data_IF_766912878119
#
_entry.id   IF_766912878119
#
_cell.length_a   1.000
_cell.length_b   1.000
_cell.length_c   1.000
_cell.angle_alpha   90.00
_cell.angle_beta   90.00
_cell.angle_gamma   90.00
#
_symmetry.space_group_name_H-M   'P 1'
#
loop_
_entity.id
_entity.type
_entity.pdbx_description
1 polymer ?
#
# COMPACT_ATOMS: atom_id res chain seq x y z
N UNK A 1 1.42 11.52 16.51
CA UNK A 1 1.05 13.25 16.35
C UNK A 1 -0.11 12.28 14.68
N UNK A 2 -0.96 13.44 14.39
CA UNK A 2 -1.40 13.10 13.19
C UNK A 2 -0.99 13.78 11.84
N UNK A 3 -1.06 12.81 11.18
CA UNK A 3 -0.51 12.55 9.60
C UNK A 3 -1.57 13.03 8.90
N UNK A 4 -2.61 12.63 8.95
CA UNK A 4 -3.89 12.27 7.93
C UNK A 4 -4.88 13.18 8.34
N UNK A 5 -5.55 13.39 6.91
CA UNK A 5 -6.98 13.73 6.99
C UNK A 5 -8.29 12.98 6.45
N UNK A 6 -9.04 12.74 7.14
CA UNK A 6 -10.24 11.87 6.59
C UNK A 6 -11.14 12.46 5.41
N UNK A 7 -11.17 11.89 4.47
CA UNK A 7 -11.49 12.20 2.99
C UNK A 7 -12.85 12.33 2.78
N UNK A 8 -13.95 11.90 4.34
CA UNK A 8 -15.49 11.88 4.36
C UNK A 8 -15.58 12.86 4.91
N UNK A 9 -15.28 13.40 6.38
CA UNK A 9 -15.70 14.10 7.33
C UNK A 9 -14.53 15.15 8.03
N UNK A 10 -13.42 15.30 7.31
CA UNK A 10 -12.06 15.97 7.68
C UNK A 10 -11.63 15.65 8.72
N UNK A 11 -11.85 14.30 10.13
CA UNK A 11 -11.39 14.70 11.11
C UNK A 11 -9.86 13.89 10.62
N UNK A 12 -8.98 14.68 11.47
CA UNK A 12 -7.45 14.52 12.00
C UNK A 12 -7.19 12.74 11.90
N UNK A 13 -6.56 12.00 11.67
CA UNK A 13 -6.19 10.90 11.80
C UNK A 13 -4.27 10.08 12.18
N UNK A 14 -4.06 9.39 12.88
CA UNK A 14 -2.91 9.08 13.24
C UNK A 14 -2.06 8.33 11.63
N UNK A 15 -2.72 7.85 10.44
CA UNK A 15 -1.89 7.44 9.29
C UNK A 15 -3.11 7.21 7.83
N UNK A 16 -2.67 7.19 7.35
CA UNK A 16 -3.40 7.00 5.49
C UNK A 16 -4.47 6.24 5.44
N UNK A 17 -4.88 5.51 6.30
CA UNK A 17 -5.07 4.60 5.82
C UNK A 17 -5.66 3.03 6.76
N UNK A 18 -5.82 3.98 7.89
CA UNK A 18 -6.62 3.78 9.18
C UNK A 18 -8.14 3.92 9.49
N UNK A 19 -9.08 3.58 9.99
CA UNK A 19 -10.50 3.93 10.01
C UNK A 19 -10.86 4.87 10.77
N UNK A 20 -11.31 5.78 10.73
CA UNK A 20 -11.58 7.36 11.19
C UNK A 20 -12.54 7.03 12.80
N UNK A 21 -11.77 7.49 13.69
CA UNK A 21 -12.60 7.65 14.73
C UNK A 21 -13.76 8.29 14.99
N UNK A 22 -13.72 9.07 14.32
CA UNK A 22 -15.04 10.33 14.56
C UNK A 22 -16.17 9.18 13.52
N UNK A 23 -16.10 8.80 12.23
CA UNK A 23 -17.11 8.55 11.03
C UNK A 23 -17.32 7.30 11.01
N UNK A 24 -15.95 6.82 11.44
CA UNK A 24 -16.04 4.80 11.53
C UNK A 24 -15.54 4.32 9.95
N UNK A 25 -15.25 5.82 9.12
CA UNK A 25 -14.94 5.46 7.67
C UNK A 25 -13.41 5.01 7.54
N UNK A 26 -13.53 3.44 6.51
CA UNK A 26 -12.00 3.01 6.26
C UNK A 26 -11.81 2.99 4.45
N UNK A 27 -10.78 3.06 4.50
CA UNK A 27 -10.66 3.41 2.91
C UNK A 27 -9.84 1.61 2.61
N UNK A 28 -10.39 1.30 3.30
CA UNK A 28 -9.59 -0.75 3.05
C UNK A 28 -10.60 -1.28 1.93
N UNK A 29 -9.69 -2.32 1.29
CA UNK A 29 -10.51 -2.44 -0.11
C UNK A 29 -10.91 -1.40 -1.09
N UNK A 30 -10.75 -0.65 -1.38
CA UNK A 30 -11.12 0.81 -1.96
C UNK A 30 -9.69 1.32 -2.65
N UNK A 31 -9.51 1.00 -3.67
CA UNK A 31 -7.74 1.58 -4.04
C UNK A 31 -8.16 3.27 -4.52
N UNK A 32 -9.01 3.59 -5.25
CA UNK A 32 -9.50 4.93 -5.10
C UNK A 32 -9.36 5.62 -3.46
N UNK A 33 -10.12 5.42 -2.86
CA UNK A 33 -10.39 5.83 -1.73
C UNK A 33 -8.75 5.69 -0.89
N UNK A 34 -7.74 4.74 -1.10
CA UNK A 34 -6.80 4.14 -0.56
C UNK A 34 -5.79 5.79 -1.23
N UNK A 35 -5.78 5.61 -2.56
CA UNK A 35 -5.15 7.02 -2.98
C UNK A 35 -5.45 8.17 -2.49
N UNK A 36 -6.69 8.38 -2.60
CA UNK A 36 -7.22 9.67 -2.08
C UNK A 36 -6.81 9.66 -0.61
N UNK A 37 -7.32 9.27 0.20
CA UNK A 37 -6.15 9.18 1.89
C UNK A 37 -4.89 9.37 2.16
N UNK A 38 -4.02 8.39 1.19
CA UNK A 38 -3.07 8.91 0.99
C UNK A 38 -2.36 10.36 0.68
N UNK A 39 -3.33 10.66 -0.47
CA UNK A 39 -2.91 12.33 -1.02
C UNK A 39 -3.04 13.38 0.69
N UNK A 40 -3.97 12.81 1.17
CA UNK A 40 -4.40 13.88 2.35
C UNK A 40 -3.69 13.45 3.91
N UNK A 41 -2.51 13.01 3.28
CA UNK A 41 -1.80 12.69 4.89
C UNK A 41 0.17 13.47 4.17
N UNK A 42 0.60 13.47 5.16
CA UNK A 42 2.23 13.89 5.74
C UNK A 42 3.05 12.58 4.63
N UNK A 43 2.56 11.16 4.73
CA UNK A 43 3.13 10.67 4.46
C UNK A 43 3.14 10.50 2.51
N UNK A 44 2.19 10.81 2.12
CA UNK A 44 2.27 11.51 0.42
C UNK A 44 3.75 11.82 0.52
N UNK A 45 4.42 11.53 -0.68
CA UNK A 45 5.54 11.90 -0.92
C UNK A 45 6.10 12.25 -2.90
N UNK A 46 5.97 13.23 -3.47
CA UNK A 46 5.34 13.08 -4.63
C UNK A 46 7.01 13.70 -5.35
N UNK A 47 6.98 12.16 -5.70
CA UNK A 47 8.74 12.49 -6.38
C UNK A 47 8.99 13.07 -7.45
N UNK A 48 8.29 13.46 -8.01
CA UNK A 48 8.41 14.90 -9.39
C UNK A 48 8.91 15.84 -8.51
N UNK A 49 8.29 16.34 -7.81
CA UNK A 49 8.46 17.76 -7.24
C UNK A 49 9.12 17.61 -5.55
N UNK A 50 9.52 17.09 -5.16
CA UNK A 50 10.36 16.46 -3.97
C UNK A 50 9.20 16.94 -2.76
N UNK A 51 7.76 17.55 -3.16
CA UNK A 51 6.60 17.38 -1.89
C UNK A 51 5.97 17.14 -1.43
N UNK A 52 5.97 17.47 0.14
CA UNK A 52 5.14 16.99 0.98
C UNK A 52 4.35 17.56 1.77
N UNK A 53 3.09 17.02 2.54
CA UNK A 53 1.89 17.62 2.78
C UNK A 53 2.28 18.44 3.93
N UNK A 54 2.37 19.33 4.09
CA UNK A 54 2.75 19.97 5.52
C UNK A 54 1.37 19.85 6.15
N UNK A 55 1.03 19.80 8.22
CA UNK A 55 -0.05 19.88 8.52
C UNK A 55 -0.67 20.69 8.51
N UNK A 56 -0.61 21.92 8.15
CA UNK A 56 -1.09 22.92 8.13
C UNK A 56 -1.84 23.23 7.05
N UNK A 57 -1.23 22.62 5.37
CA UNK A 57 -1.85 21.89 4.64
C UNK A 57 -3.47 21.24 4.39
N UNK A 58 -2.79 20.15 5.55
CA UNK A 58 -3.77 19.19 5.72
C UNK A 58 -4.80 19.43 6.25
N UNK A 59 -4.67 20.83 7.70
CA UNK A 59 -5.80 21.90 8.36
C UNK A 59 -6.78 22.27 7.46
N UNK A 60 -6.25 23.32 6.16
CA UNK A 60 -6.93 24.07 5.27
C UNK A 60 -7.82 22.86 4.94
N UNK A 61 -7.17 21.83 4.13
CA UNK A 61 -8.12 20.50 3.36
C UNK A 61 -9.07 19.83 4.58
N UNK A 62 -8.87 20.12 5.90
CA UNK A 62 -9.76 19.21 6.72
C UNK A 62 -11.05 20.50 7.06
N UNK A 63 -10.74 21.90 7.53
CA UNK A 63 -11.71 22.77 6.97
C UNK A 63 -12.57 22.63 5.83
N UNK A 64 -12.09 22.43 4.67
CA UNK A 64 -12.47 22.68 3.60
C UNK A 64 -14.13 21.72 3.65
N UNK A 65 -13.19 20.01 3.58
CA UNK A 65 -14.32 18.75 3.89
C UNK A 65 -15.50 18.95 4.80
N UNK A 66 -14.77 19.77 5.78
CA UNK A 66 -15.88 19.63 7.09
C UNK A 66 -16.74 20.77 6.77
N UNK A 67 -16.51 22.32 6.11
CA UNK A 67 -17.29 22.67 5.37
C UNK A 67 -18.31 22.46 4.26
N UNK A 68 -17.97 21.26 3.90
CA UNK A 68 -18.74 20.51 2.51
C UNK A 68 -18.80 20.75 1.31
N UNK A 69 -17.39 21.47 1.42
CA UNK A 69 -17.05 22.57 0.57
C UNK A 69 -15.87 20.95 -0.40
N UNK A 70 -16.02 20.45 -1.67
CA UNK A 70 -15.69 19.29 -2.64
C UNK A 70 -13.90 19.67 -2.72
N UNK A 71 -13.13 18.78 -2.56
CA UNK A 71 -11.60 18.90 -2.35
C UNK A 71 -11.47 18.60 -3.48
N UNK A 72 -11.02 19.24 -4.70
CA UNK A 72 -10.33 18.42 -6.34
C UNK A 72 -9.57 17.58 -6.15
N UNK A 73 -9.76 16.77 -7.24
CA UNK A 73 -8.90 15.41 -7.03
C UNK A 73 -7.72 15.48 -8.35
N UNK A 74 -6.50 15.35 -8.72
CA UNK A 74 -6.00 15.40 -10.03
C UNK A 74 -6.76 13.71 -10.35
N UNK A 75 -7.01 13.27 -11.28
CA UNK A 75 -7.15 12.00 -11.38
C UNK A 75 -6.22 11.23 -12.26
N UNK A 76 -4.98 12.43 -12.83
CA UNK A 76 -3.55 11.90 -12.91
C UNK A 76 -2.87 11.65 -11.76
N UNK A 77 -3.04 12.41 -10.53
CA UNK A 77 -2.10 11.97 -10.00
C UNK A 77 -2.58 10.51 -8.98
N UNK A 78 -4.18 10.53 -8.95
CA UNK A 78 -4.58 9.18 -8.63
C UNK A 78 -4.86 8.05 -9.21
N UNK A 79 -4.56 8.18 -10.22
CA UNK A 79 -4.14 7.15 -11.40
C UNK A 79 -2.72 6.33 -11.41
N UNK A 80 -1.94 8.05 -11.00
CA UNK A 80 -0.42 6.92 -10.86
C UNK A 80 -0.44 6.42 -9.47
N UNK A 81 -1.15 6.81 -8.35
CA UNK A 81 -1.52 6.12 -6.99
C UNK A 81 -1.81 4.69 -7.11
N UNK A 82 -2.93 4.56 -7.91
CA UNK A 82 -3.72 3.70 -8.13
C UNK A 82 -2.81 2.55 -8.78
N UNK A 83 -1.84 2.89 -9.31
CA UNK A 83 -0.73 1.68 -10.28
C UNK A 83 0.24 1.33 -9.68
N UNK A 84 1.12 2.42 -8.61
CA UNK A 84 1.67 1.93 -7.73
C UNK A 84 1.15 1.08 -6.70
N UNK A 85 0.09 1.61 -5.88
CA UNK A 85 -0.50 -0.05 -5.17
C UNK A 85 -0.62 -0.84 -5.60
N UNK A 86 -0.64 -1.11 -6.98
CA UNK A 86 -1.43 -2.57 -7.20
C UNK A 86 0.02 -3.41 -7.70
N UNK A 87 1.13 -2.74 -8.40
CA UNK A 87 2.59 -2.92 -8.34
C UNK A 87 3.09 -3.23 -6.53
N UNK A 88 2.95 -3.16 -5.56
CA UNK A 88 3.08 -3.58 -4.92
C UNK A 88 2.32 -3.88 -3.65
N UNK A 89 0.97 -4.66 -4.11
CA UNK A 89 0.07 -5.95 -3.74
C UNK A 89 0.89 -6.85 -4.72
N UNK A 90 1.35 -7.07 -5.92
CA UNK A 90 1.74 -8.06 -6.72
C UNK A 90 3.05 -8.65 -6.23
N UNK A 91 3.80 -8.28 -5.04
CA UNK A 91 4.89 -8.27 -4.06
C UNK A 91 6.32 -8.13 -5.36
N UNK A 92 7.01 -8.19 -4.66
CA UNK A 92 8.69 -8.52 -5.53
C UNK A 92 8.61 -9.53 -5.96
N UNK A 93 9.03 -9.50 -7.57
CA UNK A 93 9.14 -10.55 -8.16
C UNK A 93 10.17 -11.37 -7.25
N UNK A 94 9.90 -12.62 -7.26
CA UNK A 94 10.76 -13.70 -6.78
C UNK A 94 12.81 -13.75 -7.33
N UNK A 95 13.26 -13.26 -6.11
CA UNK A 95 14.61 -13.01 -6.71
C UNK A 95 14.98 -14.55 -7.16
N UNK A 96 16.06 -14.62 -8.14
CA UNK A 96 16.32 -15.69 -8.87
C UNK A 96 17.28 -16.61 -8.23
N UNK A 97 17.80 -16.22 -6.85
CA UNK A 97 18.49 -16.52 -5.34
C UNK A 97 17.20 -17.74 -5.08
N UNK A 98 16.20 -17.30 -4.75
CA UNK A 98 14.80 -17.93 -3.75
C UNK A 98 14.14 -18.91 -4.37
N UNK A 99 14.61 -18.92 -6.26
CA UNK A 99 13.97 -19.55 -6.97
C UNK A 99 15.21 -21.46 -7.07
N UNK A 100 16.07 -20.39 -7.15
CA UNK A 100 17.65 -21.90 -6.73
C UNK A 100 17.28 -22.41 -5.93
N UNK A 101 17.52 -21.96 -4.41
CA UNK A 101 16.69 -22.57 -3.15
C UNK A 101 15.38 -23.24 -3.32
N UNK A 102 14.40 -22.99 -3.68
CA UNK A 102 13.09 -23.43 -3.72
C UNK A 102 13.66 -24.67 -4.92
N UNK A 103 14.13 -24.81 -5.79
CA UNK A 103 15.00 -25.87 -6.59
C UNK A 103 15.39 -26.57 -5.94
N UNK A 104 16.57 -26.84 -4.99
CA UNK A 104 17.14 -27.68 -4.63
C UNK A 104 16.80 -28.11 -3.49
N UNK A 105 15.70 -27.78 -2.89
CA UNK A 105 14.91 -28.02 -1.49
C UNK A 105 13.95 -29.12 -2.36
N UNK A 106 13.83 -29.47 -3.54
CA UNK A 106 12.88 -30.48 -4.44
C UNK A 106 13.70 -31.48 -4.64
N UNK A 107 14.53 -31.06 -5.14
CA UNK A 107 15.53 -31.87 -5.92
C UNK A 107 16.52 -32.92 -5.13
N UNK A 108 16.49 -32.40 -3.80
CA UNK A 108 17.74 -33.07 -2.72
C UNK A 108 16.74 -34.00 -2.14
N UNK A 109 15.62 -33.78 -1.96
CA UNK A 109 14.33 -35.18 -1.39
C UNK A 109 14.45 -36.45 -2.02
N UNK A 110 14.09 -35.58 -3.84
CA UNK A 110 13.94 -36.82 -4.51
C UNK A 110 14.59 -37.58 -4.82
N UNK A 111 15.96 -37.21 -4.86
CA UNK A 111 17.55 -38.13 -5.11
C UNK A 111 17.83 -38.54 -4.17
N UNK A 112 17.97 -38.24 -2.80
CA UNK A 112 17.69 -39.47 -1.64
C UNK A 112 16.46 -40.44 -1.81
N UNK A 113 15.19 -39.91 -2.10
CA UNK A 113 14.39 -40.95 -2.76
C UNK A 113 15.06 -42.27 -3.48
N UNK A 114 15.28 -41.28 -4.92
CA UNK A 114 16.01 -42.38 -5.72
C UNK A 114 17.30 -43.18 -5.40
N UNK A 115 17.86 -42.86 -4.42
CA UNK A 115 19.18 -43.45 -3.82
C UNK A 115 18.40 -44.69 -2.83
N UNK A 116 17.49 -44.65 -1.92
CA UNK A 116 16.89 -45.32 -1.31
C UNK A 116 16.54 -46.15 -2.05
N UNK A 117 15.51 -46.41 -3.01
CA UNK A 117 15.03 -47.16 -3.65
C UNK A 117 15.69 -48.21 -4.58
N UNK A 118 16.85 -47.82 -4.67
CA UNK A 118 17.64 -48.48 -5.60
C UNK A 118 18.48 -49.28 -4.92
N UNK A 119 18.85 -48.87 -3.38
CA UNK A 119 19.61 -49.46 -2.26
C UNK A 119 18.27 -50.97 -1.84
N UNK A 120 17.45 -50.86 -2.03
CA UNK A 120 16.94 -51.72 -1.39
C UNK A 120 16.11 -52.79 -2.87
N UNK A 121 16.75 -52.62 -4.34
CA UNK A 121 16.53 -53.15 -5.44
C UNK A 121 18.15 -54.15 -5.93
N UNK A 122 18.61 -54.18 -5.21
CA UNK A 122 20.16 -54.34 -5.64
C UNK A 122 20.60 -55.68 -3.75
#
# INVERSE_FOLDING_TARGET
MATAVCIRCGFLKHRAFTRCRKCGYCPEGDRRAKAQSLLLSTEYHDAETDRRPTRQELALVAERIRSGVPVPWDEATIARLIAEQELLEQGPPPRWRDMIVIGLLFLIPLASLVVIVLDWLL
#
